data_IF_153462455750
#
_entry.id   IF_153462455750
#
_cell.length_a   1.000
_cell.length_b   1.000
_cell.length_c   1.000
_cell.angle_alpha   90.00
_cell.angle_beta   90.00
_cell.angle_gamma   90.00
#
_symmetry.space_group_name_H-M   'P 1'
#
loop_
_entity.id
_entity.type
_entity.pdbx_description
1 polymer ?
#
# COMPACT_ATOMS: atom_id res chain seq x y z
N UNK A 1 22.96 27.88 56.77
CA UNK A 1 22.63 26.71 57.00
C UNK A 1 21.19 26.95 56.22
N UNK A 2 20.76 27.87 56.12
CA UNK A 2 19.12 28.20 55.53
C UNK A 2 19.39 28.06 53.83
N UNK A 3 20.58 28.89 53.27
CA UNK A 3 21.22 29.51 51.56
C UNK A 3 20.99 27.88 50.98
N UNK A 4 21.69 26.52 51.80
CA UNK A 4 21.79 25.44 51.49
C UNK A 4 20.47 25.00 51.01
N UNK A 5 20.02 24.79 52.33
CA UNK A 5 18.83 23.94 51.93
C UNK A 5 17.40 24.64 51.41
N UNK A 6 17.51 25.95 50.58
CA UNK A 6 17.15 26.70 49.63
C UNK A 6 17.28 26.31 48.60
N UNK A 7 18.78 26.46 48.02
CA UNK A 7 18.74 26.02 46.58
C UNK A 7 18.87 24.83 46.17
N UNK A 8 19.41 23.37 47.42
CA UNK A 8 18.36 21.86 46.95
C UNK A 8 17.35 22.01 47.36
N UNK A 9 16.37 22.64 47.27
CA UNK A 9 14.81 23.10 47.39
C UNK A 9 14.91 23.00 46.15
N UNK A 10 15.30 24.28 45.32
CA UNK A 10 15.06 25.08 44.26
C UNK A 10 15.69 23.80 43.26
N UNK A 11 16.97 23.13 43.21
CA UNK A 11 16.95 21.81 42.26
C UNK A 11 16.51 21.55 42.32
N UNK A 12 15.79 20.35 43.37
CA UNK A 12 15.29 19.57 43.57
C UNK A 12 13.42 19.65 42.55
N UNK A 13 12.95 20.56 42.50
CA UNK A 13 11.82 20.92 41.96
C UNK A 13 12.35 21.60 40.34
N UNK A 14 13.43 22.10 40.08
CA UNK A 14 13.75 22.23 38.86
C UNK A 14 13.85 20.91 38.37
N UNK A 15 14.66 20.16 38.54
CA UNK A 15 14.47 18.41 38.23
C UNK A 15 13.16 17.63 37.97
N UNK A 16 12.21 17.87 38.82
CA UNK A 16 10.64 17.72 38.69
C UNK A 16 10.07 18.00 37.82
N UNK A 17 10.64 19.87 37.05
CA UNK A 17 10.11 20.13 35.68
C UNK A 17 10.48 19.35 34.54
N UNK A 18 12.12 18.91 34.70
CA UNK A 18 12.56 18.66 33.69
C UNK A 18 11.94 17.21 33.53
N UNK A 19 11.96 16.51 34.51
CA UNK A 19 11.34 14.90 33.89
C UNK A 19 9.69 15.43 33.54
N UNK A 20 8.97 16.02 34.30
CA UNK A 20 7.73 15.78 33.70
C UNK A 20 7.95 15.93 31.75
N UNK A 21 8.35 17.52 31.55
CA UNK A 21 8.78 17.77 30.44
C UNK A 21 9.29 16.69 29.06
N UNK A 22 10.20 16.18 29.98
CA UNK A 22 10.69 14.39 28.71
C UNK A 22 10.07 13.71 29.17
N UNK A 23 8.74 13.42 29.73
CA UNK A 23 7.65 12.62 29.74
C UNK A 23 6.44 12.99 28.89
N UNK A 24 6.46 13.94 28.57
CA UNK A 24 5.33 14.63 27.94
C UNK A 24 6.00 14.07 26.62
N UNK A 25 7.16 14.50 26.24
CA UNK A 25 7.92 14.72 25.23
C UNK A 25 7.78 13.34 24.10
N UNK A 26 7.83 12.41 25.15
CA UNK A 26 8.12 10.75 24.92
C UNK A 26 6.98 10.45 24.72
N UNK A 27 5.74 10.65 25.28
CA UNK A 27 4.58 10.68 24.83
C UNK A 27 4.18 11.09 23.49
N UNK A 28 4.75 12.37 23.45
CA UNK A 28 4.14 12.82 22.13
C UNK A 28 4.94 12.24 21.09
N UNK A 29 6.02 11.70 21.36
CA UNK A 29 6.89 10.79 20.17
C UNK A 29 6.14 9.45 20.31
N UNK A 30 5.91 8.62 21.05
CA UNK A 30 5.25 7.38 21.21
C UNK A 30 3.78 7.64 20.28
N UNK A 31 3.24 8.39 20.58
CA UNK A 31 1.56 8.89 19.92
C UNK A 31 1.90 9.07 18.15
N UNK A 32 3.36 9.80 17.86
CA UNK A 32 3.31 10.40 16.76
C UNK A 32 3.69 9.12 16.07
N UNK A 33 4.55 8.36 16.02
CA UNK A 33 5.31 7.13 15.50
C UNK A 33 3.76 5.71 15.66
N UNK A 34 3.57 5.80 16.45
CA UNK A 34 2.12 4.91 16.48
C UNK A 34 0.93 5.62 15.07
N UNK A 35 0.68 7.06 14.88
CA UNK A 35 -0.04 7.44 14.33
C UNK A 35 0.72 6.82 12.55
N UNK A 36 1.86 7.53 12.68
CA UNK A 36 2.35 7.74 11.42
C UNK A 36 2.37 6.05 10.44
N UNK A 37 2.83 4.98 11.01
CA UNK A 37 2.67 3.89 10.78
C UNK A 37 1.16 3.17 10.48
N UNK A 38 0.65 3.78 11.68
CA UNK A 38 -0.85 3.22 11.76
C UNK A 38 -1.86 3.52 10.18
N UNK A 39 -1.62 5.34 10.06
CA UNK A 39 -1.70 5.52 8.59
C UNK A 39 -1.26 5.07 7.38
N UNK A 40 -0.17 4.90 7.72
CA UNK A 40 0.74 4.11 6.42
C UNK A 40 -0.26 2.78 6.18
N UNK A 41 -0.13 1.93 7.31
CA UNK A 41 -0.89 0.77 7.07
C UNK A 41 -1.99 0.62 6.75
N UNK A 42 -3.30 1.69 7.23
CA UNK A 42 -4.56 1.77 6.30
C UNK A 42 -4.44 2.43 5.20
N UNK A 43 -3.67 3.52 5.00
CA UNK A 43 -3.73 3.90 3.52
C UNK A 43 -3.12 2.97 2.21
N UNK A 44 -2.53 2.08 2.78
CA UNK A 44 -1.78 0.59 1.86
C UNK A 44 -2.96 -0.57 1.88
N UNK A 45 -3.75 -0.73 2.85
CA UNK A 45 -4.85 -1.95 2.83
C UNK A 45 -6.29 -1.20 2.38
N UNK A 46 -6.66 0.04 2.17
CA UNK A 46 -7.35 0.92 1.80
C UNK A 46 -6.96 0.38 -0.02
N UNK A 47 -5.86 0.74 0.07
CA UNK A 47 -5.35 0.99 -1.83
C UNK A 47 -5.53 -0.71 -2.20
N UNK A 48 -4.93 -1.80 -1.29
CA UNK A 48 -5.04 -2.86 -1.48
C UNK A 48 -6.60 -3.31 -2.24
N UNK A 49 -7.10 -3.43 -1.09
CA UNK A 49 -8.67 -3.40 -1.22
C UNK A 49 -9.57 -2.92 -2.39
N UNK A 50 -9.18 -1.39 -2.95
CA UNK A 50 -9.42 -0.52 -3.61
C UNK A 50 -9.24 -1.37 -5.65
N UNK A 51 -7.82 -1.72 -5.41
CA UNK A 51 -7.44 -2.44 -6.44
C UNK A 51 -7.95 -3.75 -6.83
N UNK A 52 -8.09 -4.57 -5.86
CA UNK A 52 -8.62 -5.73 -5.80
C UNK A 52 -10.00 -5.91 -6.68
N UNK A 53 -10.91 -4.48 -6.53
CA UNK A 53 -11.84 -4.15 -6.43
C UNK A 53 -11.95 -4.36 -8.42
N UNK A 54 -11.11 -3.04 -8.73
CA UNK A 54 -11.15 -2.82 -9.87
C UNK A 54 -10.59 -3.83 -10.90
N UNK A 55 -9.36 -4.44 -10.67
CA UNK A 55 -9.24 -6.02 -11.23
C UNK A 55 -10.30 -6.95 -11.34
N UNK A 56 -10.89 -7.17 -10.86
CA UNK A 56 -12.58 -8.08 -10.36
C UNK A 56 -12.89 -7.40 -11.50
N UNK A 57 -13.30 -6.17 -11.33
CA UNK A 57 -14.41 -5.86 -12.49
C UNK A 57 -14.13 -5.88 -13.60
N UNK A 58 -13.20 -5.43 -13.97
CA UNK A 58 -12.51 -6.11 -15.36
C UNK A 58 -12.19 -6.94 -15.92
N UNK A 59 -12.00 -7.88 -15.09
CA UNK A 59 -12.33 -9.08 -15.66
C UNK A 59 -13.82 -9.37 -15.68
N UNK A 60 -14.68 -9.07 -15.11
CA UNK A 60 -16.19 -9.55 -15.10
C UNK A 60 -17.04 -8.70 -15.92
N UNK A 61 -16.28 -7.64 -16.22
CA UNK A 61 -17.00 -6.74 -17.89
C UNK A 61 -16.85 -7.35 -18.85
N UNK A 62 -16.14 -8.42 -19.27
CA UNK A 62 -15.51 -8.90 -20.44
C UNK A 62 -14.37 -8.83 -21.37
N UNK A 63 -14.26 -8.43 -22.20
CA UNK A 63 -13.24 -8.12 -23.56
C UNK A 63 -13.08 -6.40 -23.49
N UNK A 64 -12.14 -5.95 -22.93
CA UNK A 64 -11.24 -4.41 -22.51
C UNK A 64 -10.69 -4.43 -23.70
N UNK A 65 -10.01 -3.18 -24.00
CA UNK A 65 -9.24 -2.52 -24.56
C UNK A 65 -7.53 -3.18 -23.67
N UNK A 66 -6.85 -3.76 -24.50
CA UNK A 66 -5.33 -3.91 -23.89
C UNK A 66 -4.30 -2.95 -23.19
N UNK A 67 -4.76 -1.60 -23.64
CA UNK A 67 -4.02 -0.34 -23.39
C UNK A 67 -4.66 0.00 -21.61
N UNK A 68 -5.91 -0.15 -21.55
CA UNK A 68 -6.56 -0.55 -20.61
C UNK A 68 -6.33 -1.30 -18.92
N UNK A 69 -6.09 -2.06 -19.63
CA UNK A 69 -5.62 -3.56 -19.07
C UNK A 69 -4.48 -3.46 -18.65
N UNK A 70 -3.20 -3.15 -19.67
CA UNK A 70 -1.84 -2.77 -19.29
C UNK A 70 -1.86 -1.51 -18.18
N UNK A 71 -2.70 -0.42 -17.69
CA UNK A 71 -2.87 0.68 -16.82
C UNK A 71 -3.07 0.26 -15.63
N UNK A 72 -4.16 -0.84 -15.45
CA UNK A 72 -4.64 -1.50 -14.67
C UNK A 72 -3.55 -2.42 -13.84
N UNK A 73 -2.79 -3.27 -14.61
CA UNK A 73 -1.68 -4.37 -14.36
C UNK A 73 -0.39 -3.55 -13.51
N UNK A 74 -0.19 -2.09 -14.10
CA UNK A 74 0.53 -1.43 -13.62
C UNK A 74 0.66 -1.09 -12.31
N UNK A 75 -0.22 -0.46 -12.07
CA UNK A 75 -1.09 0.26 -10.67
C UNK A 75 -1.26 -0.79 -9.78
N UNK A 76 -1.48 -2.02 -10.21
CA UNK A 76 -2.13 -3.28 -9.20
C UNK A 76 -0.56 -4.30 -9.21
N UNK A 77 0.46 -4.04 -9.28
CA UNK A 77 1.70 -4.96 -9.57
C UNK A 77 2.10 -5.35 -8.59
N UNK A 78 1.97 -4.68 -7.30
CA UNK A 78 1.88 -5.10 -5.97
C UNK A 78 1.09 -5.91 -5.61
N UNK A 79 0.04 -5.71 -5.96
CA UNK A 79 -0.76 -7.33 -5.33
C UNK A 79 -0.86 -8.35 -6.34
N UNK A 80 -0.50 -8.43 -7.35
CA UNK A 80 -0.09 -9.01 -8.41
C UNK A 80 0.60 -10.16 -8.36
N UNK A 81 0.68 -11.57 -8.45
CA UNK A 81 1.16 -12.67 -8.27
C UNK A 81 1.74 -13.26 -9.40
N UNK A 82 1.31 -13.10 -10.41
CA UNK A 82 1.21 -13.83 -11.91
C UNK A 82 0.84 -13.54 -12.71
N UNK A 83 0.85 -13.19 -14.04
CA UNK A 83 0.95 -13.01 -15.06
C UNK A 83 1.09 -14.04 -16.41
N UNK A 84 -0.10 -14.47 -16.88
CA UNK A 84 0.20 -15.51 -17.76
C UNK A 84 -1.22 -15.29 -18.70
N UNK A 85 -0.91 -15.88 -19.65
CA UNK A 85 -1.36 -15.90 -21.18
C UNK A 85 -1.39 -15.98 -22.66
N UNK A 86 -2.17 -16.27 -23.59
CA UNK A 86 -2.02 -16.26 -25.15
C UNK A 86 -3.21 -15.30 -25.58
N UNK A 87 -2.81 -14.20 -26.59
CA UNK A 87 -3.63 -13.90 -26.95
C UNK A 87 -3.12 -13.20 -28.67
N UNK A 88 -3.96 -13.28 -29.54
CA UNK A 88 -3.36 -12.45 -30.88
C UNK A 88 -1.98 -13.10 -31.41
N UNK A 89 -1.97 -14.33 -31.11
CA UNK A 89 -0.05 -15.05 -31.49
C UNK A 89 1.15 -14.60 -30.81
N UNK A 90 0.49 -13.67 -29.26
CA UNK A 90 1.40 -12.94 -28.56
C UNK A 90 1.19 -13.98 -27.29
N UNK A 91 2.58 -13.84 -26.88
CA UNK A 91 2.52 -14.69 -25.38
C UNK A 91 2.88 -13.77 -24.34
N UNK A 92 1.63 -14.04 -23.82
CA UNK A 92 2.01 -12.67 -22.22
C UNK A 92 2.14 -13.33 -21.11
N UNK A 93 3.57 -12.68 -20.62
CA UNK A 93 3.97 -13.12 -19.26
C UNK A 93 4.25 -11.83 -18.28
N UNK A 94 4.25 -10.58 -18.75
CA UNK A 94 4.23 -9.07 -17.85
C UNK A 94 3.36 -8.34 -19.10
N UNK A 95 2.92 -7.09 -17.95
CA UNK A 95 2.43 -6.08 -18.81
C UNK A 95 2.79 -5.69 -19.69
N UNK A 96 3.59 -5.66 -20.09
CA UNK A 96 4.70 -4.39 -21.32
C UNK A 96 4.28 -5.76 -22.53
N UNK A 97 3.95 -6.88 -22.36
CA UNK A 97 4.08 -7.71 -23.67
C UNK A 97 2.23 -7.00 -24.40
N UNK A 98 1.68 -6.83 -23.62
CA UNK A 98 0.16 -6.16 -23.73
C UNK A 98 0.33 -4.80 -25.01
N UNK A 99 1.93 -4.65 -24.70
CA UNK A 99 2.11 -3.26 -25.88
C UNK A 99 1.75 -3.24 -27.30
N UNK A 100 2.40 -4.45 -27.44
CA UNK A 100 2.02 -4.88 -28.73
C UNK A 100 0.25 -5.26 -29.26
N UNK A 101 -0.76 -5.09 -28.45
CA UNK A 101 -2.10 -5.54 -28.87
C UNK A 101 -2.71 -4.30 -28.41
N UNK A 102 -2.53 -3.17 -28.01
CA UNK A 102 -3.20 -2.08 -27.81
C UNK A 102 -4.32 -1.51 -28.86
N UNK A 103 -4.06 -1.65 -29.72
CA UNK A 103 -5.19 -2.13 -31.18
C UNK A 103 -6.00 -3.09 -30.88
N UNK A 104 -5.94 -4.26 -29.86
CA UNK A 104 -7.19 -5.13 -29.84
C UNK A 104 -7.54 -5.31 -28.27
N UNK A 105 -8.54 -5.80 -28.33
CA UNK A 105 -9.53 -6.42 -26.87
C UNK A 105 -8.89 -7.67 -26.73
N UNK A 106 -8.91 -7.26 -25.23
CA UNK A 106 -8.38 -8.87 -24.40
C UNK A 106 -9.26 -9.38 -23.58
N UNK A 107 -9.67 -10.23 -23.44
CA UNK A 107 -10.43 -10.57 -21.88
C UNK A 107 -9.31 -11.35 -20.93
N UNK A 108 -9.78 -11.02 -19.12
CA UNK A 108 -8.82 -11.23 -18.06
C UNK A 108 -9.39 -12.23 -17.35
N UNK A 109 -9.29 -13.47 -16.82
CA UNK A 109 -9.37 -13.56 -16.20
C UNK A 109 -8.40 -14.02 -14.82
N UNK A 110 -9.23 -13.56 -13.83
CA UNK A 110 -8.76 -13.29 -11.97
C UNK A 110 -8.92 -14.53 -11.56
N UNK A 111 -7.73 -14.90 -10.99
CA UNK A 111 -7.83 -15.58 -9.47
C UNK A 111 -6.98 -15.03 -8.35
N UNK A 112 -8.26 -15.24 -7.52
CA UNK A 112 -7.02 -14.88 -6.01
C UNK A 112 -6.61 -16.31 -5.54
N UNK A 113 -5.80 -16.09 -4.68
CA UNK A 113 -4.62 -16.70 -3.92
C UNK A 113 -4.01 -16.32 -2.96
N UNK A 114 -4.26 -16.68 -1.72
CA UNK A 114 -3.73 -16.05 -0.43
C UNK A 114 -3.37 -14.82 -0.41
N UNK A 115 -4.64 -13.66 -1.14
CA UNK A 115 -4.65 -12.30 -1.06
C UNK A 115 -3.77 -11.80 -2.73
N UNK A 116 -3.12 -12.39 -3.11
CA UNK A 116 -2.61 -12.16 -4.27
C UNK A 116 -3.34 -12.21 -5.19
N UNK A 117 -3.11 -11.83 -7.06
CA UNK A 117 -3.67 -12.26 -7.84
C UNK A 117 -3.14 -12.89 -8.90
N UNK A 118 -3.54 -14.01 -9.52
CA UNK A 118 -3.23 -14.35 -10.76
C UNK A 118 -3.66 -14.18 -11.42
N UNK A 119 -3.72 -13.52 -12.90
CA UNK A 119 -4.17 -12.81 -13.87
C UNK A 119 -3.71 -13.63 -15.16
N UNK A 120 -4.96 -14.60 -15.84
CA UNK A 120 -4.84 -14.82 -17.33
C UNK A 120 -5.41 -14.19 -18.18
N UNK A 121 -4.76 -14.25 -18.89
CA UNK A 121 -4.97 -13.06 -20.35
C UNK A 121 -5.46 -14.10 -21.66
N UNK A 122 -5.85 -14.01 -22.30
CA UNK A 122 -6.74 -14.15 -23.57
C UNK A 122 -7.28 -13.49 -24.31
N UNK A 123 -7.65 -14.24 -25.65
CA UNK A 123 -8.86 -13.49 -26.26
C UNK A 123 -10.01 -13.23 -26.01
N UNK A 124 -10.93 -12.51 -26.84
CA UNK A 124 -12.55 -12.39 -26.74
C UNK A 124 -13.61 -13.79 -26.77
#
# INVERSE_FOLDING_TARGET
MDNEVSNSIHIVVQVIVISVIIGILALFTTMSQSFGRGAAATIADTQAETYATELKNTADYGAVPSASVFVMLQKNANAIQSISGHAYGVTITKADDLTRLFDRKIRLTVIETNDLYSVTIGEK
#
